data_IF_297668122074
#
_entry.id   IF_297668122074
#
_cell.length_a   1.000
_cell.length_b   1.000
_cell.length_c   1.000
_cell.angle_alpha   90.00
_cell.angle_beta   90.00
_cell.angle_gamma   90.00
#
_symmetry.space_group_name_H-M   'P 1'
#
loop_
_entity.id
_entity.type
_entity.pdbx_description
1 polymer ?
#
# COMPACT_ATOMS: atom_id res chain seq x y z
N UNK A 1 5.42 24.57 8.38
CA UNK A 1 6.61 24.92 7.42
C UNK A 1 6.00 24.91 6.11
N UNK A 2 6.57 26.25 5.18
CA UNK A 2 5.28 26.31 4.24
C UNK A 2 6.29 26.83 2.66
N UNK A 3 6.30 26.29 2.18
CA UNK A 3 6.93 25.82 1.05
C UNK A 3 6.14 27.05 -0.32
N UNK A 4 6.73 27.94 -0.76
CA UNK A 4 6.24 28.40 -2.09
C UNK A 4 6.41 28.22 -3.08
N UNK A 5 5.87 27.71 -4.10
CA UNK A 5 6.17 27.36 -5.12
C UNK A 5 5.12 27.92 -6.12
N UNK A 6 6.21 29.02 -6.90
CA UNK A 6 5.06 29.80 -8.13
C UNK A 6 3.81 30.78 -7.83
N UNK A 7 4.06 31.16 -6.27
CA UNK A 7 2.92 32.45 -6.21
C UNK A 7 1.40 32.09 -5.58
N UNK A 8 1.33 30.74 -5.49
CA UNK A 8 0.32 30.35 -5.13
C UNK A 8 0.19 29.10 -3.89
N UNK A 9 -0.80 28.97 -3.09
CA UNK A 9 -0.45 28.76 -1.46
C UNK A 9 -0.45 26.91 -1.78
N UNK A 10 0.49 26.13 -1.75
CA UNK A 10 0.35 24.78 -1.88
C UNK A 10 -0.15 24.27 -0.23
N UNK A 11 -1.31 23.49 -0.36
CA UNK A 11 -1.58 22.69 0.51
C UNK A 11 -1.08 21.71 1.07
N UNK A 12 0.44 21.62 1.58
CA UNK A 12 1.42 20.55 1.82
C UNK A 12 0.64 19.00 1.97
N UNK A 13 -0.90 19.21 3.12
CA UNK A 13 -0.94 18.25 3.45
C UNK A 13 -2.52 17.52 2.34
N UNK A 14 -3.01 18.19 1.59
CA UNK A 14 -3.31 17.85 0.41
C UNK A 14 -2.79 17.06 -0.79
N UNK A 15 -1.57 17.40 -0.84
CA UNK A 15 -0.19 16.82 -1.67
C UNK A 15 0.25 15.90 -1.22
N UNK A 16 0.19 15.74 0.29
CA UNK A 16 0.78 14.41 0.73
C UNK A 16 -0.62 13.33 1.09
N UNK A 17 -1.24 13.52 1.21
CA UNK A 17 -2.77 12.66 0.80
C UNK A 17 -2.39 12.13 -0.39
N UNK A 18 -2.90 13.11 -1.23
CA UNK A 18 -2.53 12.45 -2.83
C UNK A 18 -1.56 11.15 -3.28
N UNK A 19 -0.63 11.90 -2.92
CA UNK A 19 0.46 10.88 -2.52
C UNK A 19 0.52 9.64 -1.99
N UNK A 20 0.23 9.44 -1.08
CA UNK A 20 0.08 8.75 -0.28
C UNK A 20 -1.37 7.32 -0.45
N UNK A 21 -2.15 8.21 -1.17
CA UNK A 21 -3.09 7.61 -2.16
C UNK A 21 -3.19 6.67 -3.35
N UNK A 22 -1.95 7.11 -3.94
CA UNK A 22 -1.71 6.86 -5.26
C UNK A 22 -0.82 5.61 -5.01
N UNK A 23 0.11 5.87 -3.93
CA UNK A 23 1.18 4.76 -3.40
C UNK A 23 0.29 3.31 -3.18
N UNK A 24 -0.71 3.68 -2.42
CA UNK A 24 -1.45 2.94 -1.62
C UNK A 24 -2.29 1.79 -2.80
N UNK A 25 -3.03 2.73 -3.54
CA UNK A 25 -3.38 2.07 -4.38
C UNK A 25 -2.42 0.98 -5.55
N UNK A 26 -1.39 1.63 -5.67
CA UNK A 26 -0.39 1.37 -6.71
C UNK A 26 0.01 -0.68 -5.82
N UNK A 27 0.15 -0.27 -4.31
CA UNK A 27 0.18 -1.36 -2.89
C UNK A 27 -0.60 -2.01 -3.35
N UNK A 28 -1.90 -1.89 -3.36
CA UNK A 28 -3.00 -2.30 -3.17
C UNK A 28 -3.38 -3.46 -4.72
N UNK A 29 -3.29 -2.98 -5.68
CA UNK A 29 -3.15 -4.26 -7.45
C UNK A 29 -1.69 -4.87 -6.84
N UNK A 30 -0.37 -4.57 -6.65
CA UNK A 30 0.40 -5.78 -6.44
C UNK A 30 -0.34 -6.80 -5.42
N UNK A 31 -0.80 -6.11 -4.36
CA UNK A 31 -1.01 -7.28 -3.47
C UNK A 31 -2.34 -8.09 -3.77
N UNK A 32 -3.01 -7.74 -4.66
CA UNK A 32 -4.30 -8.04 -5.20
C UNK A 32 -3.66 -9.52 -6.50
N UNK A 33 -3.00 -9.24 -6.69
CA UNK A 33 -1.77 -10.07 -8.02
C UNK A 33 -0.97 -10.88 -7.08
N UNK A 34 -0.60 -11.30 -6.05
CA UNK A 34 -0.17 -11.88 -4.88
C UNK A 34 -1.18 -12.90 -4.56
N UNK A 35 -2.71 -11.78 -4.16
CA UNK A 35 -3.64 -13.43 -3.88
C UNK A 35 -4.07 -13.85 -4.69
N UNK A 36 -3.95 -13.39 -5.86
CA UNK A 36 -4.22 -14.55 -6.97
C UNK A 36 -3.57 -15.45 -7.62
N UNK A 37 -1.89 -15.29 -7.79
CA UNK A 37 -1.04 -15.89 -7.78
C UNK A 37 -1.10 -17.04 -6.48
N UNK A 38 -1.40 -16.54 -5.27
CA UNK A 38 -1.32 -17.75 -4.36
C UNK A 38 -2.32 -18.67 -4.33
N UNK A 39 -3.62 -18.14 -4.72
CA UNK A 39 -4.56 -18.99 -4.94
C UNK A 39 -4.68 -20.02 -6.04
N UNK A 40 -4.11 -19.89 -7.27
CA UNK A 40 -3.70 -20.44 -8.64
C UNK A 40 -2.45 -21.40 -8.01
N UNK A 41 -1.53 -21.07 -7.38
CA UNK A 41 -0.29 -22.20 -6.85
C UNK A 41 -0.78 -23.20 -5.49
N UNK A 42 -1.98 -22.95 -4.90
CA UNK A 42 -2.63 -23.78 -4.27
C UNK A 42 -3.68 -24.78 -4.89
N UNK A 43 -4.24 -24.44 -6.23
CA UNK A 43 -4.83 -25.47 -6.97
C UNK A 43 -4.40 -26.21 -7.52
N UNK A 44 -2.73 -25.37 -8.25
CA UNK A 44 -1.94 -25.90 -9.19
C UNK A 44 -1.29 -27.54 -7.61
N UNK A 45 -0.74 -26.96 -6.88
CA UNK A 45 -0.62 -28.08 -5.84
C UNK A 45 -1.61 -29.16 -5.38
N UNK A 46 -2.98 -28.39 -5.31
CA UNK A 46 -3.71 -30.08 -5.06
C UNK A 46 -4.07 -30.70 -6.48
N UNK A 47 -3.68 -30.34 -7.56
CA UNK A 47 -3.82 -30.81 -9.17
C UNK A 47 -2.67 -31.87 -8.60
N UNK A 48 -1.36 -31.35 -8.66
CA UNK A 48 -0.62 -32.48 -8.48
C UNK A 48 -0.63 -33.41 -7.51
N UNK A 49 -1.17 -32.90 -6.33
CA UNK A 49 -1.15 -33.62 -4.96
C UNK A 49 -2.40 -35.22 -5.56
N UNK A 50 -3.51 -34.80 -6.57
CA UNK A 50 -4.48 -35.48 -7.06
C UNK A 50 -3.57 -36.37 -8.21
N UNK A 51 -2.69 -36.01 -8.81
CA UNK A 51 -1.91 -37.29 -9.91
C UNK A 51 -0.67 -37.78 -9.30
N UNK A 52 -0.06 -37.58 -8.23
CA UNK A 52 0.53 -38.59 -7.59
C UNK A 52 0.08 -39.29 -6.41
N UNK A 53 -1.15 -39.35 -6.50
CA UNK A 53 -2.19 -40.40 -5.78
C UNK A 53 -1.56 -42.07 -6.92
N UNK A 54 -2.09 -41.34 -8.33
CA UNK A 54 -1.48 -42.55 -9.49
C UNK A 54 -0.60 -43.03 -9.41
N UNK A 55 0.93 -41.59 -9.51
CA UNK A 55 2.09 -41.94 -10.02
C UNK A 55 2.84 -41.34 -8.76
N UNK A 56 3.40 -42.34 -7.89
CA UNK A 56 3.51 -41.86 -6.21
C UNK A 56 5.13 -41.32 -6.71
N UNK A 57 6.15 -41.11 -7.79
CA UNK A 57 6.73 -40.47 -8.05
C UNK A 57 6.94 -39.33 -8.77
N UNK A 58 5.57 -38.32 -8.51
CA UNK A 58 5.95 -36.97 -8.88
C UNK A 58 5.32 -36.43 -7.65
N UNK A 59 5.54 -37.04 -6.15
CA UNK A 59 5.54 -36.55 -5.04
C UNK A 59 6.43 -35.60 -4.53
N UNK A 60 7.74 -36.01 -4.89
CA UNK A 60 8.78 -35.17 -4.72
C UNK A 60 8.60 -33.59 -5.34
N UNK A 61 8.39 -33.53 -6.46
CA UNK A 61 8.26 -32.41 -7.15
C UNK A 61 6.95 -31.49 -6.74
N UNK A 62 5.54 -32.48 -6.48
CA UNK A 62 5.15 -31.41 -5.54
C UNK A 62 4.98 -30.97 -4.06
N UNK A 63 5.95 -31.59 -3.41
CA UNK A 63 6.39 -31.15 -2.03
C UNK A 63 7.43 -30.10 -2.55
N UNK A 64 7.95 -29.81 -3.52
CA UNK A 64 9.28 -28.99 -3.82
C UNK A 64 8.74 -27.78 -4.69
N UNK A 65 7.74 -27.42 -5.22
CA UNK A 65 6.54 -26.49 -5.65
C UNK A 65 5.68 -26.11 -4.60
N UNK A 66 4.85 -26.96 -3.61
CA UNK A 66 4.02 -26.50 -2.31
C UNK A 66 5.26 -26.05 -1.68
N UNK A 67 6.49 -26.30 -1.25
CA UNK A 67 7.53 -25.46 -0.31
C UNK A 67 8.15 -24.37 -1.23
N UNK A 68 8.35 -24.71 -2.39
CA UNK A 68 8.66 -22.99 -2.95
C UNK A 68 7.88 -21.96 -3.17
N UNK A 69 6.44 -21.97 -3.62
CA UNK A 69 5.68 -21.17 -3.94
C UNK A 69 4.83 -20.60 -2.66
N UNK A 70 4.08 -21.64 -1.65
CA UNK A 70 3.85 -21.41 -0.50
C UNK A 70 3.98 -21.30 0.85
N UNK A 71 5.43 -21.76 1.08
CA UNK A 71 6.20 -22.37 1.95
C UNK A 71 5.24 -23.27 2.91
N UNK A 72 5.00 -24.12 2.05
CA UNK A 72 3.82 -25.26 2.82
C UNK A 72 4.77 -26.29 2.94
N UNK A 73 4.95 -27.21 4.03
CA UNK A 73 5.13 -28.66 4.35
C UNK A 73 4.12 -29.38 4.28
N UNK A 74 3.94 -30.59 2.66
CA UNK A 74 2.87 -31.22 2.31
C UNK A 74 3.54 -32.73 2.75
N UNK A 75 3.08 -33.74 3.68
CA UNK A 75 3.71 -34.99 4.32
C UNK A 75 3.25 -36.22 3.14
N UNK A 76 4.33 -36.77 3.18
CA UNK A 76 4.29 -38.16 2.34
C UNK A 76 2.82 -38.72 2.51
N UNK A 77 2.06 -39.19 1.42
CA UNK A 77 0.76 -40.12 1.23
C UNK A 77 -0.38 -38.72 1.55
N UNK A 78 -0.48 -37.41 1.66
CA UNK A 78 -1.14 -36.79 2.03
C UNK A 78 -1.59 -36.47 0.78
N UNK A 79 -3.15 -36.56 0.48
CA UNK A 79 -3.50 -36.78 -0.39
C UNK A 79 -4.46 -35.37 -1.23
N UNK A 80 -4.45 -34.45 -0.16
CA UNK A 80 -5.32 -32.92 -0.21
C UNK A 80 -4.62 -32.58 0.69
N UNK A 81 -4.67 -30.85 0.34
CA UNK A 81 -4.05 -29.92 1.61
C UNK A 81 -5.13 -29.93 2.43
N UNK A 82 -4.74 -29.91 3.98
CA UNK A 82 -5.58 -29.82 5.05
C UNK A 82 -6.13 -28.31 5.18
N UNK A 83 -7.16 -28.14 5.51
CA UNK A 83 -8.11 -26.67 5.60
C UNK A 83 -6.84 -25.65 6.63
N UNK A 84 -5.97 -26.56 7.19
CA UNK A 84 -5.21 -25.36 8.07
C UNK A 84 -3.90 -25.15 7.13
N UNK A 85 -3.29 -25.75 6.12
CA UNK A 85 -2.11 -25.23 5.20
C UNK A 85 -2.57 -24.17 4.67
N UNK A 86 -4.33 -24.55 3.63
CA UNK A 86 -5.02 -23.57 2.46
C UNK A 86 -4.91 -22.27 3.27
N UNK A 87 -5.80 -22.53 4.64
CA UNK A 87 -5.99 -21.17 5.43
C UNK A 87 -4.88 -20.01 5.77
N UNK A 88 -3.70 -21.49 5.65
CA UNK A 88 -2.24 -20.61 6.35
C UNK A 88 -1.98 -19.90 5.28
N UNK A 89 -1.69 -20.57 3.78
CA UNK A 89 -0.70 -20.04 2.51
C UNK A 89 -1.64 -18.60 2.53
N UNK A 90 -3.32 -18.44 2.23
CA UNK A 90 -4.03 -17.48 2.31
C UNK A 90 -3.79 -16.44 3.15
N UNK A 91 -3.83 -16.54 4.23
CA UNK A 91 -3.70 -15.86 5.50
C UNK A 91 -2.61 -14.37 5.22
N UNK A 92 -1.38 -15.16 4.81
CA UNK A 92 -0.50 -13.46 4.68
C UNK A 92 -0.88 -12.69 3.16
N UNK A 93 -0.98 -13.28 2.73
CA UNK A 93 -1.79 -11.99 0.65
C UNK A 93 -2.66 -11.56 1.19
N UNK A 94 -3.47 -12.46 1.72
CA UNK A 94 -5.14 -11.35 2.50
C UNK A 94 -4.77 -10.16 3.30
N UNK A 95 -3.97 -10.52 4.64
CA UNK A 95 -3.48 -9.57 5.19
C UNK A 95 -2.76 -8.14 4.98
N UNK A 96 -2.57 -8.51 3.72
CA UNK A 96 -1.78 -7.43 2.88
C UNK A 96 -2.24 -6.50 2.18
N UNK A 97 -3.26 -7.48 1.37
CA UNK A 97 -4.38 -6.65 0.85
C UNK A 97 -5.30 -5.60 1.89
N UNK A 98 -5.69 -6.43 2.75
CA UNK A 98 -6.29 -5.41 3.38
C UNK A 98 -5.86 -4.56 4.39
N UNK A 99 -3.81 -4.66 4.78
CA UNK A 99 -3.68 -3.74 5.14
C UNK A 99 -3.45 -2.44 4.46
N UNK A 100 -3.26 -2.69 2.82
CA UNK A 100 -3.36 -1.83 2.03
C UNK A 100 -4.67 -1.01 1.79
N UNK A 101 -5.36 -1.48 1.52
CA UNK A 101 -6.83 -1.35 1.82
C UNK A 101 -7.19 -0.17 3.06
N UNK A 102 -6.63 -0.72 4.07
CA UNK A 102 -6.59 0.53 5.41
C UNK A 102 -6.17 1.18 5.19
N UNK A 103 -4.61 1.48 4.37
CA UNK A 103 -3.65 2.51 4.02
C UNK A 103 -4.49 3.54 3.09
N UNK A 104 -5.30 3.05 2.08
CA UNK A 104 -5.89 3.69 1.56
C UNK A 104 -7.57 4.78 1.83
N UNK A 105 -7.66 4.29 2.97
CA UNK A 105 -8.82 4.56 3.54
C UNK A 105 -7.98 6.04 4.68
N UNK A 106 -7.26 5.25 5.29
CA UNK A 106 -6.85 6.57 6.09
C UNK A 106 -6.08 7.62 4.60
N UNK A 107 -5.34 7.04 3.99
CA UNK A 107 -5.24 8.15 2.81
C UNK A 107 -5.82 8.98 2.42
N UNK A 108 -7.18 8.81 2.28
CA UNK A 108 -8.85 8.78 1.82
C UNK A 108 -9.16 10.39 2.73
N UNK A 109 -8.86 9.64 4.43
CA UNK A 109 -9.46 10.41 5.17
C UNK A 109 -8.31 11.77 5.30
N UNK A 110 -6.71 11.63 4.62
CA UNK A 110 -6.00 12.78 4.83
C UNK A 110 -6.26 13.46 3.59
N UNK A 111 -6.29 13.07 2.70
CA UNK A 111 -6.86 14.17 1.41
C UNK A 111 -8.20 15.02 1.42
N UNK A 112 -9.19 14.32 2.44
CA UNK A 112 -10.39 15.15 2.84
C UNK A 112 -10.36 15.77 3.96
N UNK A 113 -9.81 15.76 5.13
CA UNK A 113 -9.05 16.69 6.31
C UNK A 113 -8.38 17.96 5.75
N UNK A 114 -7.68 17.84 4.53
CA UNK A 114 -6.98 19.08 3.98
C UNK A 114 -7.47 20.06 3.56
N UNK A 115 -9.48 20.22 3.75
CA UNK A 115 -10.00 21.19 4.02
C UNK A 115 -10.28 21.78 4.55
N UNK A 116 -9.29 21.68 6.13
CA UNK A 116 -9.36 22.83 6.98
C UNK A 116 -8.42 23.93 6.72
N UNK A 117 -9.09 24.91 6.22
CA UNK A 117 -8.52 26.45 5.75
C UNK A 117 -8.68 26.92 7.28
N UNK A 118 -6.98 26.57 7.80
CA UNK A 118 -6.25 27.65 9.16
C UNK A 118 -6.74 29.29 8.30
N UNK A 119 -7.31 29.95 8.70
CA UNK A 119 -7.30 31.63 8.30
C UNK A 119 -5.93 32.07 9.21
N UNK A 120 -5.55 32.17 7.78
CA UNK A 120 -3.92 32.78 8.40
C UNK A 120 -4.07 34.41 8.13
N UNK A 121 -4.50 34.79 9.35
CA UNK A 121 -4.75 36.11 9.31
C UNK A 121 -3.45 36.89 8.74
N UNK A 122 -3.52 37.24 7.55
CA UNK A 122 -2.08 37.89 7.15
C UNK A 122 -2.36 38.98 8.14
N UNK A 123 -1.23 39.28 8.71
CA UNK A 123 -0.47 40.66 9.64
C UNK A 123 0.01 41.28 8.51
N UNK A 124 -0.67 42.25 7.91
CA UNK A 124 0.28 43.26 7.40
C UNK A 124 0.70 43.91 8.23
N UNK A 125 2.53 43.37 8.55
CA UNK A 125 3.33 43.97 8.89
C UNK A 125 3.28 45.35 8.17
N UNK A 126 3.05 46.63 7.87
CA UNK A 126 3.23 47.37 7.20
C UNK A 126 4.11 48.17 7.47
N UNK A 127 5.81 48.02 6.63
CA UNK A 127 6.88 48.41 7.04
C UNK A 127 6.94 49.87 6.69
N UNK A 128 7.20 51.32 7.64
CA UNK A 128 6.49 52.44 7.77
C UNK A 128 7.83 52.56 6.76
N UNK A 129 7.05 53.63 5.75
CA UNK A 129 7.87 53.56 4.43
C UNK A 129 8.35 55.61 4.80
N UNK A 130 9.92 55.36 5.46
CA UNK A 130 10.81 55.67 5.49
C UNK A 130 10.71 57.02 4.39
N UNK A 131 10.03 58.24 4.17
CA UNK A 131 10.04 58.80 3.67
C UNK A 131 11.73 60.28 3.89
N UNK A 132 12.28 60.06 2.81
CA UNK A 132 13.25 60.69 3.05
C UNK A 132 13.03 62.39 1.50
N UNK A 133 12.28 63.24 3.13
CA UNK A 133 11.86 64.29 2.63
C UNK A 133 12.13 65.47 3.40
N UNK A 134 12.88 66.26 2.87
CA UNK A 134 13.43 67.70 3.72
C UNK A 134 14.33 67.90 4.98
N UNK A 135 15.59 68.33 4.31
CA UNK A 135 16.01 68.99 5.15
C UNK A 135 16.95 70.57 4.51
N UNK A 136 15.82 71.44 4.37
CA UNK A 136 16.21 73.14 4.48
C UNK A 136 17.48 73.23 3.60
N UNK A 137 17.07 74.94 3.39
CA UNK A 137 17.55 75.94 2.48
C UNK A 137 17.71 76.35 3.71
N UNK A 138 18.87 77.09 4.68
CA UNK A 138 19.31 78.69 4.20
C UNK A 138 20.74 78.52 5.11
#
# INVERSE_FOLDING_TARGET
MFFRVAGRDVYLPRLVGAFILLAALLMFIQASAKMFDSWDNLKEVENCLAVARTEPEFFPTCQQNAKASLDLYVRLGQDNLTARQFFGALLVPIAMLLFWLAVLFVGWIFYKTGEVVVPIEESWHDFPEKNPGKKRKK
#
